data_IF_616744867225
#
_entry.id   IF_616744867225
#
_cell.length_a   1.000
_cell.length_b   1.000
_cell.length_c   1.000
_cell.angle_alpha   90.00
_cell.angle_beta   90.00
_cell.angle_gamma   90.00
#
_symmetry.space_group_name_H-M   'P 1'
#
loop_
_entity.id
_entity.type
_entity.pdbx_description
1 polymer ?
#
# COMPACT_ATOMS: atom_id res chain seq x y z
N UNK A 1 -38.75 9.25 21.76
CA UNK A 1 -37.32 8.21 21.30
C UNK A 1 -37.32 7.59 20.22
N UNK A 2 -37.92 8.25 18.79
CA UNK A 2 -37.31 7.70 17.49
C UNK A 2 -36.39 9.41 16.88
N UNK A 3 -36.28 10.20 17.37
CA UNK A 3 -34.79 10.96 17.01
C UNK A 3 -33.56 10.51 17.73
N UNK A 4 -33.57 9.85 18.46
CA UNK A 4 -31.94 9.22 19.13
C UNK A 4 -31.84 7.93 18.31
N UNK A 5 -33.18 7.85 18.09
CA UNK A 5 -32.72 6.42 17.00
C UNK A 5 -32.08 6.55 15.60
N UNK A 6 -32.35 7.51 15.13
CA UNK A 6 -31.91 8.46 13.76
C UNK A 6 -30.86 8.66 13.46
N UNK A 7 -30.46 9.41 14.96
CA UNK A 7 -29.02 9.59 15.10
C UNK A 7 -28.46 8.97 15.37
N UNK A 8 -28.39 7.86 16.17
CA UNK A 8 -27.30 6.60 16.55
C UNK A 8 -27.17 6.01 15.19
N UNK A 9 -28.43 5.71 14.27
CA UNK A 9 -28.00 4.96 12.73
C UNK A 9 -27.14 6.21 12.18
N UNK A 10 -27.23 7.21 11.92
CA UNK A 10 -26.63 8.41 11.16
C UNK A 10 -24.46 8.10 11.64
N UNK A 11 -24.80 8.01 13.24
CA UNK A 11 -22.96 7.94 13.67
C UNK A 11 -23.24 6.17 13.39
N UNK A 12 -23.98 5.23 13.26
CA UNK A 12 -23.24 4.31 12.93
C UNK A 12 -22.94 3.86 10.98
N UNK A 13 -23.89 4.67 10.33
CA UNK A 13 -23.51 4.92 9.12
C UNK A 13 -22.07 5.76 8.97
N UNK A 14 -21.66 6.75 9.68
CA UNK A 14 -20.60 7.54 9.55
C UNK A 14 -19.40 7.06 9.36
N UNK A 15 -19.24 5.85 10.57
CA UNK A 15 -18.16 4.82 10.99
C UNK A 15 -18.21 3.92 10.52
N UNK A 16 -19.26 3.36 9.66
CA UNK A 16 -18.72 2.88 8.88
C UNK A 16 -18.42 3.26 7.57
N UNK A 17 -18.78 4.64 7.17
CA UNK A 17 -17.63 5.01 6.06
C UNK A 17 -16.17 4.95 6.66
N UNK A 18 -16.20 5.90 7.82
CA UNK A 18 -14.65 6.22 7.92
C UNK A 18 -14.24 4.77 7.95
N UNK A 19 -14.63 3.83 8.50
CA UNK A 19 -13.94 2.41 8.57
C UNK A 19 -13.18 1.84 7.04
N UNK A 20 -14.26 2.10 6.08
CA UNK A 20 -14.37 2.11 4.49
C UNK A 20 -13.23 2.81 3.65
N UNK A 21 -12.52 3.82 4.40
CA UNK A 21 -11.47 4.86 3.98
C UNK A 21 -10.21 4.18 4.56
N UNK A 22 -10.28 3.70 5.49
CA UNK A 22 -8.73 2.77 6.03
C UNK A 22 -8.45 2.07 5.07
N UNK A 23 -7.21 1.85 4.84
CA UNK A 23 -6.68 1.52 3.92
C UNK A 23 -5.16 0.81 4.80
N UNK A 24 -5.39 -0.57 5.06
CA UNK A 24 -4.32 -1.44 5.68
C UNK A 24 -3.21 -1.90 4.29
N UNK A 25 -4.06 -2.98 3.41
CA UNK A 25 -3.18 -3.55 2.63
C UNK A 25 -4.33 -3.80 1.43
N UNK A 26 -3.33 -3.49 0.50
CA UNK A 26 -3.73 -4.57 -1.08
C UNK A 26 -3.13 -5.62 -1.37
N UNK A 27 -3.59 -6.98 -1.58
CA UNK A 27 -3.22 -7.62 -2.70
C UNK A 27 -2.93 -7.09 -4.64
N UNK A 28 -1.76 -6.97 -4.68
CA UNK A 28 -1.71 -6.02 -5.94
C UNK A 28 -0.78 -6.65 -7.21
N UNK A 29 -1.11 -6.13 -8.39
CA UNK A 29 0.07 -6.83 -9.60
C UNK A 29 0.61 -5.49 -9.73
N UNK A 30 2.20 -5.92 -10.19
CA UNK A 30 3.03 -4.76 -10.64
C UNK A 30 3.09 -4.74 -11.97
N UNK A 31 2.32 -3.88 -12.66
CA UNK A 31 1.71 -2.94 -13.86
C UNK A 31 3.05 -2.32 -14.19
N UNK A 32 4.17 -1.80 -13.67
CA UNK A 32 5.75 -1.38 -14.35
C UNK A 32 6.16 -0.86 -12.94
N UNK A 33 7.78 -1.27 -13.38
CA UNK A 33 8.87 -1.28 -12.47
C UNK A 33 10.04 0.09 -12.90
N UNK A 34 10.30 1.12 -11.57
CA UNK A 34 11.56 1.63 -12.14
C UNK A 34 12.43 1.32 -11.03
N UNK A 35 13.66 0.68 -11.69
CA UNK A 35 14.69 0.34 -11.03
C UNK A 35 15.93 1.73 -10.55
N UNK A 36 15.65 2.30 -11.12
CA UNK A 36 16.44 3.46 -10.85
C UNK A 36 15.89 4.76 -9.51
N UNK A 37 14.52 4.24 -10.02
CA UNK A 37 13.86 5.27 -8.78
C UNK A 37 13.40 4.23 -7.61
N UNK A 38 13.52 2.92 -7.39
CA UNK A 38 13.26 2.23 -6.48
C UNK A 38 11.59 2.06 -6.26
N UNK A 39 11.00 2.45 -7.11
CA UNK A 39 9.09 2.48 -7.18
C UNK A 39 8.62 1.55 -8.18
N UNK A 40 7.78 1.43 -8.01
CA UNK A 40 6.63 0.32 -8.65
C UNK A 40 5.23 0.73 -9.15
N UNK A 41 4.49 0.69 -10.11
CA UNK A 41 3.21 1.29 -10.35
C UNK A 41 2.32 -0.33 -10.38
N UNK A 42 1.64 -0.27 -9.61
CA UNK A 42 0.82 -1.81 -9.20
C UNK A 42 -0.81 -1.02 -9.04
N UNK A 43 -1.06 -2.43 -9.54
CA UNK A 43 -3.02 -2.35 -9.69
C UNK A 43 -3.82 -3.04 -8.48
N UNK A 44 -4.41 -3.00 -7.07
CA UNK A 44 -5.05 -3.67 -6.73
C UNK A 44 -6.29 -4.57 -7.74
N UNK A 45 -5.65 -5.89 -7.05
CA UNK A 45 -6.48 -7.32 -8.11
C UNK A 45 -8.15 -7.55 -6.93
N UNK A 46 -8.22 -7.16 -5.48
CA UNK A 46 -9.73 -7.08 -5.29
C UNK A 46 -10.33 -6.38 -5.01
N UNK A 47 -11.81 -6.07 -5.88
CA UNK A 47 -12.62 -5.39 -6.11
C UNK A 47 -13.49 -4.31 -5.11
N UNK A 48 -13.64 -3.47 -5.18
CA UNK A 48 -14.73 -3.00 -3.92
C UNK A 48 -15.71 -2.77 -3.91
N UNK A 49 -16.37 -3.34 -2.82
CA UNK A 49 -17.67 -2.70 -2.97
C UNK A 49 -18.55 -1.08 -3.37
N UNK A 50 -18.82 -0.57 -4.14
CA UNK A 50 -19.10 1.37 -4.07
C UNK A 50 -20.41 1.05 -4.57
N UNK A 51 -21.45 1.42 -3.26
CA UNK A 51 -22.60 1.46 -3.59
C UNK A 51 -23.17 0.51 -4.68
N UNK A 52 -23.37 -0.85 -3.88
CA UNK A 52 -24.15 -2.01 -3.89
C UNK A 52 -23.29 -2.66 -5.67
N UNK A 53 -22.06 -1.93 -6.43
CA UNK A 53 -21.38 -2.31 -7.65
C UNK A 53 -19.61 -2.65 -7.12
N UNK A 54 -19.40 -3.72 -7.41
CA UNK A 54 -17.75 -3.93 -7.37
C UNK A 54 -17.50 -3.71 -8.00
N UNK A 55 -16.32 -2.86 -7.76
CA UNK A 55 -15.31 -1.87 -8.71
C UNK A 55 -13.69 -2.36 -9.11
N UNK A 56 -13.25 -2.35 -9.61
CA UNK A 56 -12.01 -2.19 -9.58
C UNK A 56 -11.43 -1.15 -9.54
N UNK A 57 -9.86 -1.01 -8.30
CA UNK A 57 -9.87 0.27 -7.53
C UNK A 57 -8.56 1.04 -9.29
N UNK A 58 -8.29 2.41 -9.07
CA UNK A 58 -7.62 2.13 -10.10
C UNK A 58 -6.12 2.23 -9.47
N UNK A 59 -5.04 1.91 -10.83
CA UNK A 59 -3.62 1.57 -10.34
C UNK A 59 -3.19 2.77 -9.19
N UNK A 60 -2.61 2.41 -8.70
CA UNK A 60 -1.20 3.32 -7.66
C UNK A 60 0.03 3.36 -8.36
N UNK A 61 0.44 4.43 -8.31
CA UNK A 61 1.67 5.26 -8.89
C UNK A 61 2.78 5.19 -8.66
N UNK A 62 3.67 5.15 -9.11
CA UNK A 62 5.43 5.55 -8.51
C UNK A 62 5.66 5.18 -6.39
N UNK A 63 4.99 3.60 -6.26
CA UNK A 63 4.77 3.25 -4.69
C UNK A 63 6.49 3.05 -4.49
N UNK A 64 7.15 3.09 -3.48
CA UNK A 64 8.10 2.80 -3.20
C UNK A 64 8.11 1.25 -2.60
N UNK A 65 9.40 0.63 -3.46
CA UNK A 65 9.88 -0.86 -2.75
C UNK A 65 10.27 -1.42 -1.43
N UNK A 66 10.06 -1.62 -0.58
CA UNK A 66 10.43 -1.95 0.36
C UNK A 66 12.12 -2.77 0.29
N UNK A 67 12.84 -1.88 0.60
CA UNK A 67 14.44 -2.68 0.55
C UNK A 67 14.72 -3.61 1.42
N UNK A 68 14.90 -4.95 1.33
CA UNK A 68 15.24 -5.70 2.35
C UNK A 68 16.43 -6.56 2.06
N UNK A 69 17.94 -5.68 2.54
CA UNK A 69 19.16 -6.66 2.13
C UNK A 69 18.94 -8.10 2.34
N UNK A 70 19.52 -8.72 1.20
CA UNK A 70 19.59 -10.14 1.82
C UNK A 70 20.64 -10.27 1.38
N UNK A 71 21.75 -10.81 2.53
CA UNK A 71 23.48 -11.12 1.74
C UNK A 71 22.90 -13.25 2.16
N UNK A 72 23.64 -13.76 1.14
CA UNK A 72 23.58 -15.00 1.04
C UNK A 72 25.44 -15.55 0.65
N UNK A 73 25.69 -16.62 1.35
CA UNK A 73 27.59 -17.24 1.07
C UNK A 73 27.09 -17.88 0.00
N UNK A 74 27.83 -18.28 -0.89
CA UNK A 74 28.10 -19.35 -1.93
C UNK A 74 29.61 -19.74 -1.63
N UNK A 75 29.82 -20.61 -1.61
CA UNK A 75 31.06 -21.12 -1.83
C UNK A 75 32.25 -20.29 -1.07
N UNK A 76 31.99 -19.70 -0.18
CA UNK A 76 32.85 -18.95 0.89
C UNK A 76 32.96 -17.48 0.35
N UNK A 77 31.64 -17.20 -0.66
CA UNK A 77 31.91 -15.77 -1.18
C UNK A 77 30.51 -15.42 -0.72
N UNK A 78 30.63 -13.73 -0.23
CA UNK A 78 29.46 -12.63 -0.34
C UNK A 78 28.81 -13.07 -1.22
N UNK A 79 27.21 -12.77 -1.51
CA UNK A 79 26.62 -12.11 -2.57
C UNK A 79 25.36 -11.45 -2.07
N UNK A 80 24.68 -10.46 -3.22
CA UNK A 80 23.70 -9.89 -2.60
C UNK A 80 22.23 -10.57 -2.96
N UNK A 81 21.66 -10.41 -3.03
CA UNK A 81 20.30 -11.36 -3.39
C UNK A 81 19.40 -10.20 -3.47
N UNK A 82 19.08 -9.14 -5.12
CA UNK A 82 18.22 -8.70 -5.02
C UNK A 82 17.17 -9.81 -5.77
N UNK A 83 15.49 -8.77 -5.12
CA UNK A 83 14.63 -9.20 -5.36
C UNK A 83 14.17 -8.75 -7.05
N UNK A 84 13.67 -9.57 -7.89
CA UNK A 84 13.45 -9.37 -9.49
C UNK A 84 12.09 -9.08 -9.64
N UNK A 85 11.92 -7.87 -9.70
CA UNK A 85 10.55 -7.57 -9.76
C UNK A 85 10.29 -6.94 -11.52
N UNK A 86 8.82 -7.70 -11.62
CA UNK A 86 8.49 -7.90 -12.82
C UNK A 86 7.17 -7.37 -13.65
N UNK A 87 6.93 -6.78 -14.73
CA UNK A 87 5.47 -6.91 -15.07
C UNK A 87 4.82 -8.20 -14.88
N UNK A 88 3.54 -8.22 -14.29
CA UNK A 88 2.55 -9.01 -14.16
C UNK A 88 2.72 -9.82 -12.36
N UNK A 89 4.07 -10.00 -12.08
CA UNK A 89 3.88 -10.33 -10.57
C UNK A 89 3.12 -9.54 -9.97
N UNK A 90 2.54 -10.67 -8.40
CA UNK A 90 1.71 -10.00 -7.89
C UNK A 90 2.97 -9.80 -6.65
N UNK A 91 2.27 -8.83 -5.42
CA UNK A 91 2.67 -8.68 -4.28
C UNK A 91 2.02 -7.84 -3.31
N UNK A 92 2.01 -7.03 -2.43
CA UNK A 92 1.26 -6.41 -1.42
C UNK A 92 1.35 -5.14 -1.10
N UNK A 93 1.09 -4.50 -1.06
CA UNK A 93 1.29 -2.70 -0.81
C UNK A 93 0.43 -2.67 0.67
N UNK A 94 1.25 -2.12 1.91
CA UNK A 94 1.26 -1.66 2.80
C UNK A 94 0.77 0.14 2.85
N UNK A 95 -0.06 0.71 2.98
CA UNK A 95 -0.32 2.05 3.24
C UNK A 95 0.10 2.60 4.36
N UNK A 96 0.97 3.74 4.60
CA UNK A 96 1.38 4.12 5.74
C UNK A 96 0.42 4.73 6.38
N UNK A 97 0.08 5.22 7.81
CA UNK A 97 -0.90 5.88 8.59
C UNK A 97 -1.23 7.53 8.14
N UNK A 98 0.48 7.72 8.02
CA UNK A 98 0.54 8.93 7.55
C UNK A 98 1.50 9.07 6.52
N UNK A 99 1.78 10.55 6.14
CA UNK A 99 2.10 11.00 5.60
C UNK A 99 3.65 10.64 6.19
N UNK A 100 4.56 10.33 5.37
CA UNK A 100 6.13 9.72 5.39
C UNK A 100 7.33 10.28 4.78
N UNK A 101 7.18 10.94 3.93
CA UNK A 101 7.88 11.54 2.64
C UNK A 101 9.10 11.99 3.03
N UNK A 102 8.77 12.99 4.58
CA UNK A 102 10.02 13.64 5.14
C UNK A 102 10.80 12.17 5.90
N UNK A 103 10.39 11.27 6.46
CA UNK A 103 11.18 10.62 7.49
C UNK A 103 11.47 9.54 6.74
N UNK A 104 11.48 9.31 5.16
CA UNK A 104 11.97 8.55 4.20
C UNK A 104 12.95 9.24 3.58
N UNK A 105 12.92 10.35 3.37
CA UNK A 105 14.30 11.10 2.57
C UNK A 105 15.20 11.20 4.19
N UNK A 106 14.70 11.71 4.91
CA UNK A 106 15.98 12.12 5.77
C UNK A 106 16.41 10.97 6.96
N UNK A 107 15.72 10.09 7.17
CA UNK A 107 16.19 8.70 7.94
C UNK A 107 15.91 9.13 9.21
N UNK A 108 14.87 10.31 9.79
CA UNK A 108 14.69 10.90 11.16
C UNK A 108 13.63 10.89 11.66
N UNK A 109 12.98 11.63 12.61
CA UNK A 109 11.58 11.86 13.25
C UNK A 109 11.29 12.77 12.68
N UNK A 110 10.51 13.15 11.75
CA UNK A 110 10.02 14.16 11.56
C UNK A 110 8.18 14.28 11.12
N UNK A 111 7.79 15.37 11.31
CA UNK A 111 6.23 16.11 10.99
C UNK A 111 5.70 15.53 9.31
N UNK A 112 4.32 15.17 9.49
CA UNK A 112 4.09 14.57 8.23
C UNK A 112 3.86 16.10 7.53
N UNK A 113 3.93 16.03 5.96
CA UNK A 113 3.84 17.73 5.31
C UNK A 113 1.92 17.68 5.02
N UNK A 114 1.46 16.55 4.98
CA UNK A 114 -0.60 16.55 4.75
C UNK A 114 -0.98 15.64 5.97
N UNK A 115 -1.94 15.80 5.69
CA UNK A 115 -3.15 15.03 6.60
C UNK A 115 -3.91 14.48 6.07
N UNK A 116 -3.06 13.34 5.22
CA UNK A 116 -3.15 12.22 4.53
C UNK A 116 -3.08 11.07 5.50
N UNK A 117 -4.27 10.37 5.40
CA UNK A 117 -3.98 8.81 5.98
C UNK A 117 -4.42 7.79 5.35
N UNK A 118 -3.53 6.64 5.37
CA UNK A 118 -3.85 5.71 4.45
C UNK A 118 -3.68 5.88 2.62
N UNK A 119 -3.24 6.61 2.35
CA UNK A 119 -3.13 7.11 0.81
C UNK A 119 -1.83 6.43 -0.13
N UNK A 120 -2.42 5.95 -0.80
CA UNK A 120 -1.84 5.53 -2.03
C UNK A 120 -0.45 6.14 -2.63
N UNK A 121 -0.59 6.84 -2.10
CA UNK A 121 0.71 8.02 -2.20
C UNK A 121 2.05 7.65 -1.19
N UNK A 122 1.35 7.71 -0.14
CA UNK A 122 1.80 7.21 1.30
C UNK A 122 1.90 5.77 1.36
N UNK A 123 2.83 5.07 0.50
CA UNK A 123 2.63 3.30 0.36
C UNK A 123 3.94 2.95 0.38
N UNK A 124 4.04 1.36 0.76
CA UNK A 124 5.37 0.87 0.35
C UNK A 124 5.37 -0.85 -0.37
N UNK A 125 5.55 -0.64 -1.26
CA UNK A 125 5.26 -2.53 -2.42
C UNK A 125 6.78 -3.52 -1.01
N UNK A 126 5.56 -4.43 -0.60
CA UNK A 126 6.68 -5.40 0.14
C UNK A 126 6.80 -6.83 -0.45
N UNK A 127 7.79 -7.03 -1.31
CA UNK A 127 8.00 -8.25 -2.08
C UNK A 127 7.06 -8.66 -3.49
N UNK A 128 7.44 -9.96 -3.78
CA UNK A 128 6.86 -10.95 -4.84
C UNK A 128 6.22 -11.89 -3.79
N UNK A 129 5.08 -11.75 -4.02
CA UNK A 129 3.78 -13.11 -3.88
C UNK A 129 3.79 -14.16 -4.68
N UNK A 130 4.22 -15.56 -4.40
CA UNK A 130 4.35 -16.55 -5.34
C UNK A 130 2.60 -16.90 -5.86
N UNK A 131 2.59 -17.51 -6.84
CA UNK A 131 1.16 -17.88 -7.29
C UNK A 131 1.38 -19.19 -6.94
N UNK A 132 0.16 -19.75 -6.43
CA UNK A 132 -0.67 -20.61 -5.71
C UNK A 132 -0.68 -21.67 -6.62
#
# INVERSE_FOLDING_TARGET
MARKTNELYNLLANEKKIMQRIRCHDIVRVEDFDAVRMTVTVKPLVQREMAGAYVSPPPILAVKVAYIPLEIKVDGKTADVNVQIKKGDIGVVAYLDMDSDNSIQTGADSKPNTDRIHSGDDAVFVGVIRKG
#
